data_IF_998390635801
#
_entry.id   IF_998390635801
#
_cell.length_a   1.000
_cell.length_b   1.000
_cell.length_c   1.000
_cell.angle_alpha   90.00
_cell.angle_beta   90.00
_cell.angle_gamma   90.00
#
_symmetry.space_group_name_H-M   'P 1'
#
loop_
_entity.id
_entity.type
_entity.pdbx_description
1 polymer ?
#
# COMPACT_ATOMS: atom_id res chain seq x y z
N UNK A 1 -0.51 -22.63 1.62
CA UNK A 1 -0.51 -22.67 3.48
C UNK A 1 0.82 -22.50 3.76
N UNK A 2 1.12 -21.33 4.11
CA UNK A 2 2.62 -20.77 4.57
C UNK A 2 2.42 -20.16 6.11
N UNK A 3 1.64 -20.91 7.15
CA UNK A 3 1.04 -20.50 8.46
C UNK A 3 2.09 -20.76 9.63
N UNK A 4 3.06 -21.23 9.19
CA UNK A 4 4.20 -21.16 10.45
C UNK A 4 4.64 -20.27 10.49
N UNK A 5 4.57 -20.17 12.36
CA UNK A 5 5.33 -18.68 12.92
C UNK A 5 6.41 -17.99 12.51
N UNK A 6 7.17 -18.88 11.99
CA UNK A 6 8.94 -19.07 11.82
C UNK A 6 8.94 -18.31 10.33
N UNK A 7 8.22 -18.86 9.31
CA UNK A 7 8.49 -18.56 8.02
C UNK A 7 7.75 -17.27 7.59
N UNK A 8 6.68 -16.77 8.73
CA UNK A 8 6.72 -15.11 8.87
C UNK A 8 7.51 -14.27 9.41
N UNK A 9 8.11 -14.81 10.39
CA UNK A 9 8.96 -14.04 11.26
C UNK A 9 10.35 -13.89 10.14
N UNK A 10 10.76 -14.96 9.06
CA UNK A 10 11.42 -14.39 8.14
C UNK A 10 10.97 -13.82 7.24
N UNK A 11 10.00 -13.89 6.79
CA UNK A 11 9.85 -13.18 5.75
C UNK A 11 9.14 -11.34 5.97
N UNK A 12 8.95 -11.13 7.68
CA UNK A 12 9.14 -9.56 8.09
C UNK A 12 10.59 -9.25 8.09
N UNK A 13 11.24 -10.32 8.74
CA UNK A 13 12.93 -9.73 8.57
C UNK A 13 13.27 -9.40 7.20
N UNK A 14 13.11 -9.98 6.07
CA UNK A 14 13.29 -10.12 4.54
C UNK A 14 12.93 -8.53 3.73
N UNK A 15 11.71 -8.78 4.37
CA UNK A 15 11.37 -7.24 3.95
C UNK A 15 11.67 -5.95 4.48
N UNK A 16 12.11 -5.71 5.86
CA UNK A 16 12.20 -4.63 6.73
C UNK A 16 13.77 -4.44 5.97
N UNK A 17 14.65 -5.64 5.98
CA UNK A 17 15.80 -5.55 5.31
C UNK A 17 15.90 -4.80 3.85
N UNK A 18 14.93 -5.05 3.08
CA UNK A 18 14.87 -4.77 1.90
C UNK A 18 14.56 -3.35 1.60
N UNK A 19 13.50 -2.78 2.82
CA UNK A 19 13.26 -1.41 2.59
C UNK A 19 14.10 -0.50 3.30
N UNK A 20 14.84 -1.12 3.93
CA UNK A 20 16.40 -0.22 4.75
C UNK A 20 16.95 0.27 3.88
N UNK A 21 17.57 -1.31 2.94
CA UNK A 21 18.48 -1.08 1.82
C UNK A 21 17.97 -0.45 0.72
N UNK A 22 16.86 -0.12 0.33
CA UNK A 22 16.46 0.77 -0.97
C UNK A 22 16.20 2.38 -0.12
N UNK A 23 15.77 2.68 1.15
CA UNK A 23 16.11 4.00 1.43
C UNK A 23 17.24 4.53 2.21
N UNK A 24 18.15 3.85 1.91
CA UNK A 24 19.86 3.80 2.65
C UNK A 24 19.43 4.47 4.24
N UNK A 25 18.78 3.92 5.08
CA UNK A 25 18.15 4.16 6.57
C UNK A 25 18.63 2.70 7.28
N UNK A 26 18.59 2.83 8.54
CA UNK A 26 18.91 1.82 9.52
C UNK A 26 17.64 1.41 9.48
N UNK A 27 18.00 -0.41 10.16
CA UNK A 27 16.69 -1.70 10.11
C UNK A 27 16.22 -1.27 11.17
N UNK A 28 16.56 -0.07 12.24
CA UNK A 28 16.29 -0.03 13.70
C UNK A 28 14.93 0.86 13.47
N UNK A 29 15.50 2.06 12.12
CA UNK A 29 14.39 3.25 12.24
C UNK A 29 13.09 2.94 11.00
N UNK A 30 13.35 1.98 10.44
CA UNK A 30 12.05 1.16 9.82
C UNK A 30 11.33 0.35 10.57
N UNK A 31 11.95 -0.88 11.59
CA UNK A 31 11.13 -1.40 13.19
C UNK A 31 10.32 -0.04 13.48
N UNK A 32 11.35 1.08 14.32
CA UNK A 32 10.59 2.07 15.03
C UNK A 32 9.52 3.12 14.43
N UNK A 33 9.23 2.74 13.34
CA UNK A 33 8.06 3.91 12.64
C UNK A 33 6.78 2.74 12.64
N UNK A 34 7.10 1.61 12.39
CA UNK A 34 6.31 0.56 12.29
C UNK A 34 5.66 0.28 13.65
N UNK A 35 6.79 0.49 14.98
CA UNK A 35 6.08 0.02 16.63
C UNK A 35 5.20 1.59 16.98
N UNK A 36 5.59 2.67 16.14
CA UNK A 36 4.77 4.12 16.41
C UNK A 36 3.62 3.95 15.67
N UNK A 37 3.14 3.33 14.81
CA UNK A 37 2.14 2.81 13.78
C UNK A 37 1.02 2.05 14.65
N UNK A 38 0.58 1.93 15.70
CA UNK A 38 -0.23 1.44 16.79
C UNK A 38 -1.80 1.72 15.55
N UNK A 39 -2.35 0.49 15.44
CA UNK A 39 -3.71 0.00 14.81
C UNK A 39 -4.58 1.24 15.55
N UNK A 40 -4.56 1.34 16.81
CA UNK A 40 -4.84 1.93 17.66
C UNK A 40 -5.11 3.31 17.77
N UNK A 41 -3.79 4.14 17.66
CA UNK A 41 -3.55 4.95 17.61
C UNK A 41 -3.86 5.47 15.90
N UNK A 42 -3.76 5.15 15.49
CA UNK A 42 -4.46 5.38 14.19
C UNK A 42 -5.74 5.18 14.02
N UNK A 43 -6.41 4.80 14.51
CA UNK A 43 -8.04 4.72 14.70
C UNK A 43 -8.04 5.82 15.40
N UNK A 44 -7.60 6.26 16.91
CA UNK A 44 -7.77 7.70 17.53
C UNK A 44 -6.88 8.84 17.18
N UNK A 45 -6.08 9.29 16.51
CA UNK A 45 -5.49 9.63 15.16
C UNK A 45 -6.69 10.30 13.97
N UNK A 46 -7.04 9.25 13.04
CA UNK A 46 -7.90 9.52 12.28
C UNK A 46 -9.41 9.96 12.50
N UNK A 47 -9.40 9.88 13.75
CA UNK A 47 -10.67 10.68 14.04
C UNK A 47 -10.28 11.97 14.42
N UNK A 48 -8.92 12.84 14.60
CA UNK A 48 -8.93 14.19 14.16
C UNK A 48 -8.19 14.99 13.28
N UNK A 49 -7.85 14.04 12.32
CA UNK A 49 -7.73 14.30 10.97
C UNK A 49 -9.05 14.16 9.81
N UNK A 50 -9.99 13.66 10.44
CA UNK A 50 -11.32 13.54 9.75
C UNK A 50 -11.98 15.04 9.83
N UNK A 51 -12.10 15.75 10.94
CA UNK A 51 -12.68 16.70 10.69
C UNK A 51 -12.20 17.79 9.33
N UNK A 52 -10.88 17.63 9.39
CA UNK A 52 -10.23 18.64 7.95
C UNK A 52 -10.90 17.99 6.82
N UNK A 53 -10.90 16.73 6.79
CA UNK A 53 -11.58 16.12 5.60
C UNK A 53 -12.93 16.45 4.85
N UNK A 54 -13.62 16.78 6.14
CA UNK A 54 -15.57 16.58 6.11
C UNK A 54 -15.52 18.17 5.66
N UNK A 55 -14.71 19.04 5.51
CA UNK A 55 -15.44 20.52 5.33
C UNK A 55 -15.08 20.34 3.09
N UNK A 56 -13.98 19.31 2.55
CA UNK A 56 -13.29 19.35 1.73
C UNK A 56 -14.01 17.88 1.57
N UNK A 57 -15.33 17.94 0.88
CA UNK A 57 -16.02 16.81 0.57
C UNK A 57 -15.56 15.86 -0.62
N UNK A 58 -14.99 14.13 -0.11
CA UNK A 58 -15.04 13.30 -1.56
C UNK A 58 -15.17 13.52 -2.63
N UNK A 59 -16.56 14.30 -2.87
CA UNK A 59 -16.72 14.52 -4.34
C UNK A 59 -15.35 15.30 -5.62
N UNK A 60 -15.05 16.21 -4.44
CA UNK A 60 -13.87 17.06 -5.76
C UNK A 60 -12.51 16.57 -6.28
N UNK A 61 -11.87 15.55 -5.00
CA UNK A 61 -11.13 15.33 -5.63
C UNK A 61 -10.73 13.73 -6.35
N UNK A 62 -12.23 13.08 -6.16
CA UNK A 62 -12.45 12.09 -7.38
C UNK A 62 -13.02 12.97 -9.03
N UNK A 63 -13.20 14.06 -8.48
CA UNK A 63 -13.75 14.98 -10.05
C UNK A 63 -12.22 14.80 -11.16
N UNK A 64 -11.57 15.35 -10.66
CA UNK A 64 -10.98 15.93 -10.91
C UNK A 64 -9.49 14.66 -11.66
N UNK A 65 -9.67 13.54 -11.38
CA UNK A 65 -8.94 12.42 -11.73
C UNK A 65 -9.48 11.75 -13.06
N UNK A 66 -11.09 11.52 -12.81
CA UNK A 66 -11.68 11.07 -13.89
C UNK A 66 -11.40 12.13 -15.21
N UNK A 67 -10.54 13.00 -15.60
CA UNK A 67 -10.56 13.80 -16.42
C UNK A 67 -9.17 13.48 -17.14
N UNK A 68 -8.50 12.59 -17.21
CA UNK A 68 -7.54 11.71 -17.65
C UNK A 68 -7.79 10.38 -17.44
N UNK A 69 -7.54 9.09 -18.82
CA UNK A 69 -7.26 7.63 -18.33
C UNK A 69 -6.05 7.43 -17.81
N UNK A 70 -6.13 6.55 -16.52
CA UNK A 70 -5.13 6.35 -15.57
C UNK A 70 -4.50 5.62 -16.43
N UNK A 71 -2.85 5.81 -16.46
CA UNK A 71 -2.16 4.68 -17.47
C UNK A 71 -1.35 3.57 -16.03
N UNK A 72 -1.68 2.50 -15.81
CA UNK A 72 -1.38 1.58 -14.96
C UNK A 72 -0.57 0.68 -14.93
N UNK A 73 0.25 0.49 -14.61
CA UNK A 73 2.03 -0.50 -14.28
C UNK A 73 1.64 -1.20 -13.22
N UNK A 74 2.27 -2.60 -13.56
CA UNK A 74 1.65 -3.49 -12.38
C UNK A 74 3.07 -4.13 -12.18
N UNK A 75 4.48 -4.15 -11.37
CA UNK A 75 5.59 -4.63 -11.69
C UNK A 75 5.53 -5.96 -10.58
N UNK A 76 5.68 -7.07 -11.39
CA UNK A 76 5.81 -8.50 -11.24
C UNK A 76 4.79 -9.40 -11.38
N UNK A 77 5.22 -10.07 -12.75
CA UNK A 77 3.76 -11.31 -13.35
C UNK A 77 3.83 -11.98 -12.23
N UNK A 78 4.01 -12.49 -10.90
CA UNK A 78 3.45 -13.95 -10.29
C UNK A 78 1.61 -13.44 -10.00
N UNK A 79 1.27 -14.54 -9.44
CA UNK A 79 0.38 -14.63 -9.10
C UNK A 79 -1.08 -13.89 -9.08
N UNK A 80 -0.60 -12.65 -8.10
CA UNK A 80 -0.80 -11.13 -7.36
C UNK A 80 -0.71 -10.37 -8.45
N UNK A 81 -0.02 -10.17 -9.37
CA UNK A 81 0.51 -9.37 -10.52
C UNK A 81 -0.81 -9.41 -11.06
N UNK A 82 -0.76 -10.94 -12.01
CA UNK A 82 -1.67 -11.48 -12.59
C UNK A 82 -3.09 -10.97 -12.71
N UNK A 83 -3.53 -11.54 -10.86
CA UNK A 83 -4.62 -11.01 -10.62
C UNK A 83 -5.41 -10.12 -10.86
N UNK A 84 -4.61 -8.91 -10.45
CA UNK A 84 -4.82 -7.52 -10.49
C UNK A 84 -4.96 -7.05 -11.75
N UNK A 85 -3.81 -7.73 -12.92
CA UNK A 85 -3.96 -7.60 -14.10
C UNK A 85 -5.64 -7.93 -14.70
N UNK A 86 -6.03 -9.09 -14.63
CA UNK A 86 -7.21 -9.54 -14.88
C UNK A 86 -8.42 -8.97 -14.26
N UNK A 87 -8.50 -8.03 -12.65
CA UNK A 87 -9.32 -7.27 -12.17
C UNK A 87 -9.71 -6.61 -12.78
N UNK A 88 -8.53 -5.65 -13.23
CA UNK A 88 -8.27 -4.39 -14.13
C UNK A 88 -8.91 -4.61 -15.38
N UNK A 89 -8.81 -5.78 -16.21
CA UNK A 89 -9.27 -5.97 -17.40
C UNK A 89 -10.62 -6.10 -17.56
N UNK A 90 -11.40 -6.70 -16.31
CA UNK A 90 -12.64 -6.94 -15.86
C UNK A 90 -13.52 -5.71 -16.19
N UNK A 91 -12.99 -4.94 -15.34
CA UNK A 91 -13.08 -3.46 -15.09
C UNK A 91 -13.07 -2.60 -16.59
N UNK A 92 -12.41 -3.08 -17.82
CA UNK A 92 -12.36 -2.30 -18.63
C UNK A 92 -11.37 -1.64 -18.44
N UNK A 93 -10.19 -1.68 -17.57
CA UNK A 93 -9.30 -0.27 -17.07
C UNK A 93 -7.91 -0.90 -18.02
N UNK A 94 -7.70 -0.48 -18.57
CA UNK A 94 -5.98 -0.92 -18.94
C UNK A 94 -4.61 -0.60 -18.23
N UNK A 95 -3.85 -1.85 -18.46
CA UNK A 95 -2.65 -2.33 -17.34
C UNK A 95 -1.39 -2.61 -18.14
N UNK A 96 -0.10 -2.61 -18.13
CA UNK A 96 0.97 -3.27 -18.72
C UNK A 96 1.35 -3.49 -17.38
N UNK A 97 1.68 -4.46 -17.82
CA UNK A 97 2.48 -5.81 -16.45
C UNK A 97 3.86 -5.45 -17.46
N UNK A 98 5.17 -5.31 -15.57
CA UNK A 98 6.73 -5.40 -16.01
C UNK A 98 7.04 -6.89 -15.02
#
# INVERSE_FOLDING_TARGET
MARTPLMRELQQLAHDHRLAGQRGIPVAAVRERRAGISRRQFLKGGTAGAAGLALAGPWNIARVAFAASPRIGIVGAGISGLTAALTLQNAGIHATVY
#
